data_IF_973568507737
#
_entry.id   IF_973568507737
#
_cell.length_a   1.000
_cell.length_b   1.000
_cell.length_c   1.000
_cell.angle_alpha   90.00
_cell.angle_beta   90.00
_cell.angle_gamma   90.00
#
_symmetry.space_group_name_H-M   'P 1'
#
loop_
_entity.id
_entity.type
_entity.pdbx_description
1 polymer ?
#
# COMPACT_ATOMS: atom_id res chain seq x y z
N UNK A 1 -4.03 19.39 6.98
CA UNK A 1 -3.58 17.82 6.53
C UNK A 1 -3.92 18.84 5.04
N UNK A 2 -4.97 19.16 4.16
CA UNK A 2 -4.86 19.88 2.53
C UNK A 2 -3.86 20.23 2.48
N UNK A 3 -3.15 21.36 3.09
CA UNK A 3 -2.54 22.22 3.00
C UNK A 3 -1.18 21.96 2.42
N UNK A 4 -0.63 21.00 3.88
CA UNK A 4 0.18 20.44 3.67
C UNK A 4 0.62 19.31 2.80
N UNK A 5 -0.44 18.32 2.35
CA UNK A 5 -0.30 17.61 1.23
C UNK A 5 -0.12 18.60 0.07
N UNK A 6 -0.51 19.06 -0.29
CA UNK A 6 -0.18 20.32 -1.76
C UNK A 6 0.84 20.80 -1.36
N UNK A 7 1.01 20.96 -0.26
CA UNK A 7 2.69 21.56 -0.26
C UNK A 7 3.74 20.26 -0.90
N UNK A 8 3.79 19.32 -0.38
CA UNK A 8 4.28 18.23 -0.80
C UNK A 8 4.38 17.40 -2.01
N UNK A 9 3.68 17.38 -2.65
CA UNK A 9 3.01 17.48 -4.06
C UNK A 9 3.76 17.96 -4.96
N UNK A 10 3.64 19.25 -4.69
CA UNK A 10 4.72 20.76 -5.41
C UNK A 10 5.86 20.91 -5.40
N UNK A 11 6.55 19.99 -4.02
CA UNK A 11 8.05 20.09 -4.22
C UNK A 11 8.90 19.15 -4.27
N UNK A 12 7.83 17.87 -3.81
CA UNK A 12 8.78 16.43 -4.09
C UNK A 12 8.98 15.88 -5.38
N UNK A 13 10.14 15.31 -5.66
CA UNK A 13 10.30 14.68 -6.46
C UNK A 13 9.63 13.04 -6.93
N UNK A 14 9.07 12.42 -5.76
CA UNK A 14 8.36 11.45 -5.67
C UNK A 14 7.18 11.39 -4.53
N UNK A 15 5.93 11.22 -4.76
CA UNK A 15 5.04 11.26 -3.83
C UNK A 15 4.26 9.94 -3.40
N UNK A 16 4.31 9.44 -2.24
CA UNK A 16 4.10 8.36 -1.64
C UNK A 16 2.85 8.53 -0.70
N UNK A 17 1.60 7.74 -0.59
CA UNK A 17 0.45 7.49 0.39
C UNK A 17 0.41 6.18 0.66
N UNK A 18 -0.08 6.10 1.97
CA UNK A 18 -1.26 5.29 2.12
C UNK A 18 -2.58 5.37 2.46
N UNK A 19 -3.18 4.64 2.36
CA UNK A 19 -5.12 5.07 2.53
C UNK A 19 -5.63 5.14 3.73
N UNK A 20 -4.73 4.63 4.71
CA UNK A 20 -4.43 4.35 6.09
C UNK A 20 -5.47 3.75 6.52
N UNK A 21 -6.72 3.69 6.40
CA UNK A 21 -8.36 2.89 6.60
C UNK A 21 -9.34 3.16 6.09
N UNK A 22 -9.95 2.22 5.90
CA UNK A 22 -11.60 2.47 5.23
C UNK A 22 -12.39 3.77 5.84
N UNK A 23 -12.55 3.85 6.87
CA UNK A 23 -13.54 5.22 7.30
C UNK A 23 -13.32 6.47 6.31
N UNK A 24 -11.11 6.71 6.23
CA UNK A 24 -10.68 7.62 5.78
C UNK A 24 -11.08 7.83 4.46
N UNK A 25 -10.91 6.53 3.92
CA UNK A 25 -11.52 6.55 2.18
C UNK A 25 -13.18 6.93 2.45
N UNK A 26 -13.88 6.20 2.99
CA UNK A 26 -14.98 6.67 2.67
C UNK A 26 -15.69 8.06 3.26
N UNK A 27 -14.98 8.51 3.91
CA UNK A 27 -15.05 10.09 4.01
C UNK A 27 -14.51 10.60 2.96
N UNK A 28 -13.87 10.57 2.06
CA UNK A 28 -13.00 11.38 1.45
C UNK A 28 -12.56 10.82 0.12
N UNK A 29 -13.46 9.94 -0.08
CA UNK A 29 -13.41 9.14 -1.23
C UNK A 29 -13.06 9.83 -3.09
N UNK A 30 -14.15 10.99 -3.12
CA UNK A 30 -13.53 11.50 -4.07
C UNK A 30 -11.72 12.29 -4.25
N UNK A 31 -11.89 12.35 -2.89
CA UNK A 31 -10.28 13.52 -3.06
C UNK A 31 -9.21 12.25 -3.22
N UNK A 32 -9.50 11.23 -2.11
CA UNK A 32 -8.40 9.85 -2.26
C UNK A 32 -8.32 9.85 -4.07
N UNK A 33 -9.16 9.38 -4.64
CA UNK A 33 -9.47 9.06 -6.10
C UNK A 33 -8.50 9.78 -6.89
N UNK A 34 -9.10 10.99 -6.61
CA UNK A 34 -8.49 12.08 -7.91
C UNK A 34 -6.86 12.26 -6.95
N UNK A 35 -6.15 11.97 -5.78
CA UNK A 35 -4.79 11.77 -5.27
C UNK A 35 -4.31 10.75 -6.33
N UNK A 36 -4.76 9.22 -6.17
CA UNK A 36 -4.39 8.21 -6.74
C UNK A 36 -4.28 7.96 -8.32
N UNK A 37 -5.11 8.68 -8.77
CA UNK A 37 -5.21 8.98 -10.18
C UNK A 37 -3.93 9.31 -11.11
N UNK A 38 -3.72 11.00 -10.06
CA UNK A 38 -3.36 12.20 -10.94
C UNK A 38 -2.43 12.64 -9.93
N UNK A 39 -1.87 12.21 -8.65
CA UNK A 39 -0.72 12.92 -8.11
C UNK A 39 0.15 12.29 -7.40
N UNK A 40 -0.16 11.59 -7.05
CA UNK A 40 0.68 10.10 -6.44
C UNK A 40 1.33 9.08 -7.73
N UNK A 41 2.79 8.89 -6.97
CA UNK A 41 3.60 8.12 -7.34
C UNK A 41 3.33 6.64 -6.62
N UNK A 42 2.86 6.38 -5.53
CA UNK A 42 2.88 5.21 -4.77
C UNK A 42 1.57 5.74 -4.35
N UNK A 43 0.77 4.18 -4.18
CA UNK A 43 -0.16 4.11 -3.45
C UNK A 43 0.17 3.34 -2.50
N UNK A 44 0.27 3.13 -0.98
CA UNK A 44 -0.61 1.58 -0.31
C UNK A 44 -1.85 1.88 -0.03
N UNK A 45 -1.98 0.61 0.17
CA UNK A 45 -3.36 0.36 0.90
C UNK A 45 -3.43 -1.11 1.11
N UNK A 46 -4.42 -1.46 1.90
CA UNK A 46 -5.22 -2.87 2.26
C UNK A 46 -6.08 -3.32 0.94
N UNK A 47 -6.29 -4.53 0.58
CA UNK A 47 -7.33 -4.89 0.02
C UNK A 47 -8.51 -3.97 0.00
N UNK A 48 -9.03 -3.97 1.48
CA UNK A 48 -10.56 -3.49 1.64
C UNK A 48 -10.22 -1.89 1.23
N UNK A 49 -9.63 -1.28 1.62
CA UNK A 49 -9.38 0.30 1.20
C UNK A 49 -9.55 0.19 -0.24
N UNK A 50 -8.55 -0.28 -1.06
CA UNK A 50 -8.89 0.12 -2.53
C UNK A 50 -9.91 -0.48 -2.70
N UNK A 51 -10.25 -1.44 -2.43
CA UNK A 51 -11.94 -1.78 -2.92
C UNK A 51 -12.90 -0.94 -2.65
N UNK A 52 -12.97 -0.34 -1.69
CA UNK A 52 -13.86 0.80 -1.11
C UNK A 52 -13.81 1.80 -1.80
N UNK A 53 -12.01 2.20 -1.96
CA UNK A 53 -11.90 3.41 -2.65
C UNK A 53 -12.50 3.54 -4.32
N UNK A 54 -12.52 2.45 -4.98
CA UNK A 54 -13.05 2.18 -6.49
C UNK A 54 -14.75 1.75 -6.70
N UNK A 55 -15.31 1.78 -5.52
CA UNK A 55 -16.36 1.05 -5.29
C UNK A 55 -16.22 -0.65 -5.90
N UNK A 56 -15.08 -1.34 -5.92
CA UNK A 56 -14.60 -2.81 -6.69
C UNK A 56 -15.61 -3.45 -6.10
N UNK A 57 -16.30 -4.45 -6.76
CA UNK A 57 -16.92 -5.54 -6.52
C UNK A 57 -16.10 -6.79 -6.50
N UNK A 58 -15.11 -6.96 -6.90
CA UNK A 58 -14.03 -8.19 -6.80
C UNK A 58 -12.41 -7.62 -7.21
N UNK A 59 -11.40 -8.63 -6.61
CA UNK A 59 -10.18 -8.34 -6.71
C UNK A 59 -9.89 -7.93 -8.07
N UNK A 60 -10.86 -8.44 -9.13
CA UNK A 60 -10.29 -8.12 -11.06
C UNK A 60 -10.47 -6.80 -11.17
N UNK A 61 -11.68 -6.06 -10.58
CA UNK A 61 -11.59 -4.69 -10.89
C UNK A 61 -10.15 -4.01 -10.35
N UNK A 62 -9.66 -4.27 -9.32
CA UNK A 62 -8.43 -3.43 -8.54
C UNK A 62 -7.24 -3.76 -9.46
N UNK A 63 -7.64 -4.77 -10.10
CA UNK A 63 -5.99 -5.61 -11.05
C UNK A 63 -6.56 -4.09 -12.38
N UNK A 64 -7.30 -4.32 -13.11
CA UNK A 64 -7.99 -3.23 -14.02
C UNK A 64 -7.95 -2.27 -13.98
N UNK A 65 -7.83 -1.36 -12.83
CA UNK A 65 -7.83 0.33 -12.11
C UNK A 65 -6.38 0.18 -12.15
N UNK A 66 -5.73 -0.99 -11.27
CA UNK A 66 -4.02 -0.71 -11.19
C UNK A 66 -3.37 -0.30 -13.04
N UNK A 67 -3.76 -1.60 -13.47
CA UNK A 67 -3.40 -1.17 -14.88
C UNK A 67 -3.49 -0.23 -15.27
N UNK A 68 -4.75 0.42 -15.43
CA UNK A 68 -4.67 1.76 -16.09
C UNK A 68 -4.83 2.57 -15.27
N UNK A 69 -4.00 2.82 -14.48
CA UNK A 69 -3.73 4.12 -13.31
C UNK A 69 -2.02 4.35 -13.72
N UNK A 70 -1.66 3.20 -14.45
CA UNK A 70 -0.04 3.19 -14.70
C UNK A 70 0.90 3.94 -13.85
N UNK A 71 0.22 4.11 -12.39
CA UNK A 71 1.13 4.21 -10.98
C UNK A 71 1.57 3.27 -10.20
N UNK A 72 1.75 3.31 -9.28
CA UNK A 72 2.91 2.19 -8.54
C UNK A 72 1.74 2.12 -7.70
N UNK A 73 0.77 0.72 -7.14
CA UNK A 73 -0.14 0.65 -6.32
C UNK A 73 0.30 -0.59 -5.74
N UNK A 74 0.94 -0.75 -4.43
CA UNK A 74 0.63 -1.56 -3.80
C UNK A 74 -0.15 -2.20 -2.72
N UNK A 75 -0.18 -3.22 -2.35
CA UNK A 75 -1.50 -3.68 -1.65
C UNK A 75 -1.13 -5.10 -0.90
N UNK A 76 -1.74 -4.50 0.44
CA UNK A 76 -1.67 -5.62 1.13
C UNK A 76 -2.71 -6.26 1.35
N UNK A 77 -2.79 -7.89 1.56
CA UNK A 77 -3.86 -8.81 1.09
C UNK A 77 -3.97 -9.73 2.20
N UNK A 78 -3.86 -9.52 3.53
CA UNK A 78 -3.51 -10.18 4.54
C UNK A 78 -2.84 -11.58 4.25
N UNK A 79 -3.70 -12.81 4.34
CA UNK A 79 -3.31 -14.10 4.24
C UNK A 79 -2.42 -14.46 3.10
N UNK A 80 -3.02 -13.74 2.04
CA UNK A 80 -3.28 -14.03 0.43
C UNK A 80 -1.56 -13.38 -0.35
N UNK A 81 -1.11 -12.62 1.20
CA UNK A 81 0.71 -11.77 1.19
C UNK A 81 -0.14 -10.52 0.59
N UNK A 82 1.15 -9.96 -0.43
CA UNK A 82 1.01 -8.76 -1.06
C UNK A 82 1.14 -9.17 -2.61
N UNK A 83 0.72 -7.57 -3.05
CA UNK A 83 1.02 -6.90 -4.82
C UNK A 83 1.43 -5.87 -5.09
N UNK A 84 2.22 -5.86 -6.36
CA UNK A 84 2.15 -4.61 -6.71
C UNK A 84 2.22 -4.58 -8.06
N UNK A 85 0.91 -3.02 -8.52
CA UNK A 85 0.74 -3.42 -10.32
C UNK A 85 1.15 -1.51 -10.39
N UNK A 86 2.08 -1.93 -11.65
CA UNK A 86 2.76 -0.92 -12.62
C UNK A 86 2.28 -1.07 -14.05
N UNK A 87 1.22 -0.72 -14.53
CA UNK A 87 0.22 -0.52 -15.58
C UNK A 87 0.39 -2.66 -15.55
N UNK A 88 0.94 -2.97 -16.95
CA UNK A 88 0.86 -4.47 -16.93
C UNK A 88 1.73 -4.79 -16.48
N UNK A 89 3.11 -4.65 -15.79
CA UNK A 89 3.77 -4.84 -14.45
C UNK A 89 2.92 -5.62 -13.06
N UNK A 90 3.20 -6.79 -12.80
CA UNK A 90 2.21 -7.07 -11.58
C UNK A 90 2.98 -8.18 -10.55
N UNK A 91 3.73 -8.22 -9.86
CA UNK A 91 4.27 -8.99 -8.98
C UNK A 91 3.98 -9.41 -7.42
N UNK A 92 3.84 -10.39 -7.48
CA UNK A 92 3.00 -10.79 -5.63
C UNK A 92 4.19 -11.96 -5.51
N UNK A 93 3.69 -11.74 -3.68
CA UNK A 93 4.29 -12.66 -2.84
C UNK A 93 3.63 -12.70 -1.51
N UNK A 94 3.94 -14.53 -1.44
CA UNK A 94 3.36 -15.09 0.12
C UNK A 94 3.29 -14.72 1.23
N UNK A 95 2.87 -14.52 2.03
CA UNK A 95 3.51 -14.38 3.85
C UNK A 95 4.20 -15.62 4.31
N UNK A 96 4.83 -15.73 5.12
CA UNK A 96 5.25 -16.05 6.45
C UNK A 96 3.89 -16.82 7.38
N UNK A 97 4.19 -18.31 7.01
CA UNK A 97 3.42 -19.33 7.37
C UNK A 97 3.79 -19.01 9.56
N UNK A 98 2.75 -19.63 9.87
CA UNK A 98 2.75 -19.47 11.50
C UNK A 98 3.15 -18.26 12.17
N UNK A 99 2.40 -17.27 12.00
CA UNK A 99 3.01 -16.02 12.69
C UNK A 99 2.13 -16.52 14.33
N UNK A 100 2.54 -16.09 15.12
CA UNK A 100 1.94 -15.42 16.39
C UNK A 100 1.40 -14.16 16.56
N UNK A 101 0.51 -13.88 15.91
CA UNK A 101 -0.41 -12.82 16.04
C UNK A 101 -0.75 -12.45 16.98
N UNK A 102 -0.59 -11.23 17.38
CA UNK A 102 -0.46 -10.53 19.39
C UNK A 102 -1.21 -9.28 18.93
N UNK A 103 -1.33 -8.29 17.86
CA UNK A 103 -1.47 -7.22 17.66
C UNK A 103 -1.06 -6.52 16.24
N UNK A 104 -2.22 -6.10 15.59
CA UNK A 104 -2.17 -5.88 13.74
C UNK A 104 -1.80 -4.26 13.94
N UNK A 105 -1.92 -3.43 14.73
CA UNK A 105 -1.43 -2.14 14.83
C UNK A 105 0.02 -1.72 14.26
N UNK A 106 0.25 -0.76 13.28
CA UNK A 106 1.50 -0.67 12.44
C UNK A 106 1.81 -1.44 11.36
N UNK A 107 1.28 -2.69 11.12
CA UNK A 107 1.31 -3.99 10.19
C UNK A 107 1.23 -3.08 9.00
N UNK A 108 0.67 -2.17 8.27
CA UNK A 108 1.13 -1.53 6.77
C UNK A 108 2.05 -0.41 6.93
N UNK A 109 1.87 0.43 8.09
CA UNK A 109 3.30 1.38 7.79
C UNK A 109 4.76 0.44 8.07
N UNK A 110 4.66 -0.36 8.78
CA UNK A 110 6.12 -0.97 8.35
C UNK A 110 6.20 -1.86 7.64
N UNK A 111 5.41 -2.35 6.79
CA UNK A 111 5.30 -2.81 5.38
C UNK A 111 5.68 -1.92 4.57
N UNK A 112 5.15 -0.23 4.54
CA UNK A 112 5.62 0.50 3.44
C UNK A 112 6.83 1.17 3.79
N UNK A 113 7.46 1.07 5.24
CA UNK A 113 8.55 1.42 5.76
C UNK A 113 9.72 0.48 5.14
N UNK A 114 9.38 -0.90 5.05
CA UNK A 114 9.99 -2.05 4.43
C UNK A 114 10.51 -2.08 2.85
N UNK A 115 9.28 -1.87 2.26
CA UNK A 115 9.13 -1.43 1.04
C UNK A 115 9.99 -0.54 0.61
N UNK A 116 9.31 0.66 0.79
CA UNK A 116 10.06 1.96 0.38
C UNK A 116 11.67 2.49 0.61
N UNK A 117 11.67 1.31 1.65
CA UNK A 117 13.53 1.55 1.87
C UNK A 117 14.12 0.26 0.57
N UNK A 118 13.61 -0.61 0.26
CA UNK A 118 14.37 -1.20 -0.42
C UNK A 118 14.28 -0.60 -1.57
N UNK A 119 12.93 -0.09 -2.15
CA UNK A 119 12.90 0.81 -3.30
C UNK A 119 13.58 1.74 -3.83
N UNK A 120 13.50 2.66 -2.53
CA UNK A 120 15.08 3.34 -2.85
C UNK A 120 16.52 3.38 -2.84
N UNK A 121 16.57 2.03 -2.63
CA UNK A 121 17.88 1.35 -2.52
C UNK A 121 18.09 0.17 -4.12
N UNK A 122 17.09 0.67 -5.13
CA UNK A 122 16.90 0.16 -6.37
C UNK A 122 16.77 -1.59 -6.34
N UNK A 123 16.67 -2.22 -5.14
CA UNK A 123 15.86 -3.45 -5.31
C UNK A 123 14.59 -3.64 -6.29
N UNK A 124 14.62 -4.76 -6.89
CA UNK A 124 13.48 -5.33 -7.75
C UNK A 124 12.14 -5.31 -6.88
N UNK A 125 10.80 -5.12 -7.52
CA UNK A 125 9.02 -4.96 -7.07
C UNK A 125 9.45 -6.33 -5.91
N UNK A 126 9.62 -7.87 -6.39
CA UNK A 126 9.47 -8.87 -5.63
C UNK A 126 9.94 -8.38 -4.14
N UNK A 127 11.44 -7.85 -4.25
CA UNK A 127 12.68 -8.17 -3.14
C UNK A 127 11.58 -6.70 -1.77
N UNK A 128 10.98 -5.87 -2.89
CA UNK A 128 10.68 -4.69 -2.31
C UNK A 128 8.99 -5.30 -0.86
N UNK A 129 8.67 -5.81 -1.80
CA UNK A 129 7.71 -6.78 -1.46
C UNK A 129 7.14 -7.61 -0.24
N UNK A 130 8.96 -8.16 -0.48
CA UNK A 130 8.94 -9.46 0.37
C UNK A 130 9.72 -8.47 1.90
N UNK A 131 10.74 -7.75 1.54
CA UNK A 131 10.45 -6.60 3.02
C UNK A 131 9.66 -6.22 3.64
N UNK A 132 8.49 -5.55 2.74
CA UNK A 132 7.61 -5.00 3.50
C UNK A 132 6.59 -6.10 4.18
N UNK A 133 6.55 -7.11 3.62
CA UNK A 133 5.96 -8.29 4.04
C UNK A 133 6.72 -9.30 5.47
N UNK A 134 7.90 -8.83 5.71
CA UNK A 134 8.92 -9.30 6.33
C UNK A 134 8.77 -8.02 7.39
N UNK A 135 8.52 -7.24 7.52
CA UNK A 135 8.84 -5.93 8.30
C UNK A 135 7.17 -5.96 9.37
N UNK A 136 6.35 -5.99 7.84
CA UNK A 136 4.87 -6.85 8.86
C UNK A 136 5.02 -7.27 9.51
N UNK A 137 5.41 -8.37 8.82
CA UNK A 137 5.41 -10.05 10.11
C UNK A 137 6.03 -9.77 11.35
N UNK A 138 6.70 -8.98 11.11
CA UNK A 138 7.34 -8.76 12.63
C UNK A 138 7.10 -7.60 13.95
N UNK A 139 6.24 -6.81 13.18
CA UNK A 139 5.60 -5.74 13.81
C UNK A 139 4.38 -6.66 14.50
N UNK A 140 3.70 -7.26 14.17
CA UNK A 140 2.32 -8.19 14.47
C UNK A 140 2.29 -9.40 15.64
N UNK A 141 3.69 -9.60 16.04
CA UNK A 141 4.16 -10.78 16.40
C UNK A 141 4.78 -9.92 18.28
N UNK A 142 4.32 -8.39 18.33
CA UNK A 142 4.13 -7.92 19.60
C UNK A 142 3.27 -6.54 19.59
N UNK A 143 3.18 -6.41 21.12
CA UNK A 143 1.84 -4.88 21.60
C UNK A 143 3.02 -3.84 20.69
N UNK A 144 1.79 -3.11 19.89
CA UNK A 144 2.05 -1.67 19.72
C UNK A 144 3.03 -1.70 18.22
N UNK A 145 3.24 -0.30 17.77
CA UNK A 145 3.58 -0.45 16.27
C UNK A 145 5.12 -0.37 16.12
N UNK A 146 5.83 -0.93 16.98
CA UNK A 146 7.33 -0.73 17.09
C UNK A 146 8.18 -2.07 17.15
N UNK A 147 9.34 -2.29 16.05
CA UNK A 147 9.95 -3.09 16.43
C UNK A 147 11.53 -3.17 16.60
#
# INVERSE_FOLDING_TARGET
PKKAFDKAINYANKVAMSLSDKFCVDRHKSHFLNLVKNKLDITFANEEEIMSLINAKDFKEVLTFGKEIKKLLVITRGEKGAISIKGDEITEVGIKKNLDIVDLTGAGDLFAAGYLHSLINNFKQKECLEKGTEMSSRVIQQFGARI
#
